data_IF_562156862066
#
_entry.id   IF_562156862066
#
_cell.length_a   1.000
_cell.length_b   1.000
_cell.length_c   1.000
_cell.angle_alpha   90.00
_cell.angle_beta   90.00
_cell.angle_gamma   90.00
#
_symmetry.space_group_name_H-M   'P 1'
#
loop_
_entity.id
_entity.type
_entity.pdbx_description
1 polymer ?
#
# COMPACT_ATOMS: atom_id res chain seq x y z
N UNK A 1 -28.20 -26.69 -15.45
CA UNK A 1 -28.96 -26.22 -14.58
C UNK A 1 -28.29 -26.61 -13.19
N UNK A 2 -28.03 -25.62 -12.63
CA UNK A 2 -27.58 -25.17 -11.15
C UNK A 2 -27.92 -23.40 -11.13
N UNK A 3 -28.77 -23.61 -9.69
CA UNK A 3 -28.81 -22.66 -9.38
C UNK A 3 -28.21 -22.06 -8.10
N UNK A 4 -27.44 -20.69 -8.30
CA UNK A 4 -26.47 -20.32 -7.19
C UNK A 4 -27.34 -19.55 -5.77
N UNK A 5 -27.43 -20.65 -4.71
CA UNK A 5 -27.93 -19.76 -3.93
C UNK A 5 -27.39 -18.35 -3.37
N UNK A 6 -27.48 -17.38 -4.00
CA UNK A 6 -27.62 -15.79 -3.19
C UNK A 6 -27.92 -15.62 -1.92
N UNK A 7 -27.73 -16.30 -1.14
CA UNK A 7 -28.09 -15.70 0.59
C UNK A 7 -27.63 -14.34 0.26
N UNK A 8 -29.17 -13.60 0.71
CA UNK A 8 -29.12 -12.10 0.52
C UNK A 8 -28.45 -11.66 1.87
N UNK A 9 -27.45 -11.12 1.59
CA UNK A 9 -27.14 -9.81 2.99
C UNK A 9 -28.15 -8.58 3.01
N UNK A 10 -29.60 -8.77 3.84
CA UNK A 10 -30.31 -7.80 4.15
C UNK A 10 -29.54 -6.60 4.85
N UNK A 11 -28.79 -5.69 3.87
CA UNK A 11 -28.52 -4.25 4.83
C UNK A 11 -29.46 -3.46 4.87
N UNK A 12 -30.14 -4.22 5.93
CA UNK A 12 -31.02 -2.70 6.76
C UNK A 12 -29.87 -1.48 6.62
N UNK A 13 -30.31 -1.01 6.02
CA UNK A 13 -29.42 0.57 5.79
C UNK A 13 -30.45 1.04 7.32
N UNK A 14 -30.14 1.31 8.38
CA UNK A 14 -30.34 1.90 9.43
C UNK A 14 -30.12 3.27 9.01
N UNK A 15 -31.17 3.52 8.06
CA UNK A 15 -31.27 5.31 9.00
C UNK A 15 -31.03 5.74 10.14
N UNK A 16 -30.29 6.31 10.16
CA UNK A 16 -30.28 6.90 11.52
C UNK A 16 -30.16 8.24 11.19
N UNK A 17 -31.23 8.45 11.37
CA UNK A 17 -31.41 10.27 11.06
C UNK A 17 -32.14 10.54 12.39
N UNK A 18 -31.53 9.80 13.39
CA UNK A 18 -31.91 10.04 15.11
C UNK A 18 -30.32 9.61 15.93
N UNK A 19 -29.46 10.33 15.70
CA UNK A 19 -28.65 11.04 16.55
C UNK A 19 -27.99 12.38 16.19
N UNK A 20 -28.52 13.59 16.41
CA UNK A 20 -27.78 14.36 16.81
C UNK A 20 -27.60 14.69 17.68
N UNK A 21 -26.46 13.27 18.20
CA UNK A 21 -26.18 13.91 19.65
C UNK A 21 -24.97 14.71 19.58
N UNK A 22 -25.10 16.05 19.63
CA UNK A 22 -23.65 17.38 20.16
C UNK A 22 -22.35 16.48 20.19
N UNK A 23 -22.08 15.56 20.33
CA UNK A 23 -20.36 15.45 20.25
C UNK A 23 -20.01 16.92 20.40
N UNK A 24 -20.03 17.20 22.27
CA UNK A 24 -19.57 18.61 22.62
C UNK A 24 -17.99 17.97 22.81
N UNK A 25 -17.20 18.12 21.89
CA UNK A 25 -15.77 18.41 21.99
C UNK A 25 -14.97 19.47 22.90
N UNK A 26 -15.87 19.48 24.11
CA UNK A 26 -15.00 20.48 25.16
C UNK A 26 -14.05 20.23 25.93
N UNK A 27 -13.15 19.32 25.74
CA UNK A 27 -11.70 19.36 25.91
C UNK A 27 -10.75 19.86 24.35
N UNK A 28 -11.34 19.97 24.00
CA UNK A 28 -10.31 20.81 22.64
C UNK A 28 -10.29 22.01 22.55
N UNK A 29 -8.71 22.27 22.09
CA UNK A 29 -8.45 23.89 21.97
C UNK A 29 -9.64 24.73 20.45
N UNK A 30 -9.64 25.73 20.71
CA UNK A 30 -9.38 26.61 19.17
C UNK A 30 -8.88 26.27 17.98
N UNK A 31 -9.41 26.63 16.49
CA UNK A 31 -7.87 26.02 15.81
C UNK A 31 -6.82 27.32 15.78
N UNK A 32 -7.13 28.27 16.28
CA UNK A 32 -5.80 29.46 16.24
C UNK A 32 -4.71 29.05 17.41
N UNK A 33 -5.77 28.31 18.08
CA UNK A 33 -4.73 28.18 19.88
C UNK A 33 -4.06 26.60 19.05
N UNK A 34 -4.69 25.58 18.59
CA UNK A 34 -3.82 23.96 17.65
C UNK A 34 -3.33 24.90 17.04
N UNK A 35 -3.47 25.84 16.32
CA UNK A 35 -2.04 26.44 14.99
C UNK A 35 -0.71 26.83 15.98
N UNK A 36 -1.39 27.67 17.04
CA UNK A 36 0.03 28.13 18.13
C UNK A 36 0.55 26.90 18.36
N UNK A 37 0.10 25.69 19.07
CA UNK A 37 0.89 24.63 19.77
C UNK A 37 1.28 23.76 18.79
N UNK A 38 1.06 23.91 17.68
CA UNK A 38 1.15 23.05 16.58
C UNK A 38 2.54 23.66 16.01
N UNK A 39 2.80 24.79 15.59
CA UNK A 39 4.15 25.34 15.64
C UNK A 39 4.88 25.52 16.59
N UNK A 40 4.63 25.38 18.02
CA UNK A 40 5.66 25.32 18.92
C UNK A 40 5.53 23.76 19.27
N UNK A 41 5.01 22.33 18.84
CA UNK A 41 5.49 21.35 19.45
C UNK A 41 5.59 20.03 18.39
N UNK A 42 4.92 20.54 16.91
CA UNK A 42 5.24 19.45 16.00
C UNK A 42 6.12 20.24 14.72
N UNK A 43 7.38 19.66 14.37
CA UNK A 43 7.91 19.76 13.17
C UNK A 43 7.22 20.34 12.24
N UNK A 44 7.86 21.27 11.60
CA UNK A 44 7.00 22.18 10.33
C UNK A 44 7.17 21.57 9.08
N UNK A 45 8.24 19.82 9.38
CA UNK A 45 7.75 19.12 7.65
C UNK A 45 6.73 18.39 7.76
N UNK A 46 6.23 18.02 8.86
CA UNK A 46 5.27 17.43 8.97
C UNK A 46 3.70 18.40 8.64
N UNK A 47 3.55 18.57 6.59
CA UNK A 47 2.85 19.51 6.35
C UNK A 47 1.28 18.86 6.04
N UNK A 48 0.23 19.90 6.39
CA UNK A 48 -1.14 19.72 6.38
C UNK A 48 -1.61 19.82 4.86
N UNK A 49 -2.78 19.04 4.17
CA UNK A 49 -2.96 18.97 3.26
C UNK A 49 -3.12 20.57 3.17
N UNK A 50 -4.03 21.48 3.20
CA UNK A 50 -3.99 22.81 3.32
C UNK A 50 -3.18 23.71 4.41
N UNK A 51 -2.23 24.60 3.62
CA UNK A 51 -1.40 25.24 4.10
C UNK A 51 -1.53 25.76 4.49
N UNK A 52 -2.30 27.31 3.33
CA UNK A 52 -2.54 28.38 3.87
C UNK A 52 -3.71 28.64 4.59
N UNK A 53 -4.67 27.50 4.50
CA UNK A 53 -6.06 27.80 5.24
C UNK A 53 -6.24 26.22 5.67
N UNK A 54 -5.55 25.75 7.10
CA UNK A 54 -5.93 24.22 7.60
C UNK A 54 -7.31 24.02 7.83
N UNK A 55 -8.15 23.05 7.74
CA UNK A 55 -9.10 22.47 8.11
C UNK A 55 -8.75 22.07 9.58
N UNK A 56 -9.32 22.67 10.56
CA UNK A 56 -9.73 21.42 11.87
C UNK A 56 -10.87 20.69 11.60
N UNK A 57 -10.65 19.39 11.14
CA UNK A 57 -11.85 18.52 11.17
C UNK A 57 -11.74 18.11 12.59
N UNK A 58 -13.34 17.80 12.94
CA UNK A 58 -13.57 17.38 14.34
C UNK A 58 -14.26 15.94 14.40
N UNK A 59 -15.00 15.60 13.37
CA UNK A 59 -15.97 14.93 13.05
C UNK A 59 -16.04 14.39 11.87
N UNK A 60 -16.53 12.89 11.07
CA UNK A 60 -16.19 12.70 10.27
C UNK A 60 -17.43 11.32 10.42
N UNK A 61 -18.19 11.12 9.29
CA UNK A 61 -19.23 10.05 8.95
C UNK A 61 -19.13 9.91 7.62
N UNK A 62 -19.23 8.01 6.86
CA UNK A 62 -19.32 7.88 5.71
C UNK A 62 -18.34 8.68 4.63
N UNK A 63 -18.94 9.28 3.48
CA UNK A 63 -17.99 10.20 2.75
C UNK A 63 -17.66 11.52 3.24
N UNK A 64 -18.43 11.89 4.57
CA UNK A 64 -18.24 13.31 4.65
C UNK A 64 -17.17 13.33 6.09
N UNK A 65 -16.69 14.57 6.16
CA UNK A 65 -15.67 15.49 6.85
C UNK A 65 -16.57 16.35 7.84
N UNK A 66 -16.23 17.17 8.64
CA UNK A 66 -17.08 17.96 9.53
C UNK A 66 -15.79 18.67 10.22
N UNK A 67 -15.92 20.39 9.85
CA UNK A 67 -14.83 21.55 10.70
C UNK A 67 -15.47 21.72 12.16
N UNK A 68 -15.03 22.14 12.83
CA UNK A 68 -15.33 22.75 14.39
C UNK A 68 -16.21 23.83 14.20
N UNK A 69 -16.88 24.70 12.65
CA UNK A 69 -18.07 25.17 12.87
C UNK A 69 -19.00 24.42 11.90
N UNK A 70 -19.10 23.27 12.16
CA UNK A 70 -19.90 22.16 11.58
C UNK A 70 -20.22 22.46 10.00
N UNK A 71 -19.23 22.98 9.14
CA UNK A 71 -19.49 22.93 7.99
C UNK A 71 -19.14 21.53 7.45
N UNK A 72 -19.78 21.01 6.53
CA UNK A 72 -19.51 19.71 5.43
C UNK A 72 -18.58 19.34 4.51
N UNK A 73 -17.65 18.45 4.67
CA UNK A 73 -16.93 18.99 3.24
C UNK A 73 -16.80 17.03 2.51
N UNK A 74 -17.17 17.24 1.41
CA UNK A 74 -17.15 15.69 1.09
C UNK A 74 -15.60 15.39 0.75
N UNK A 75 -15.34 14.08 1.29
CA UNK A 75 -14.20 13.56 1.41
C UNK A 75 -13.42 13.17 0.02
N UNK A 76 -12.87 13.76 -1.04
CA UNK A 76 -12.19 13.34 -2.38
C UNK A 76 -11.11 12.97 -1.81
N UNK A 77 -9.95 13.32 -1.05
CA UNK A 77 -8.96 12.85 -0.68
C UNK A 77 -8.22 12.08 -0.26
N UNK A 78 -8.82 11.12 1.11
CA UNK A 78 -8.73 9.99 1.67
C UNK A 78 -8.55 8.78 1.53
N UNK A 79 -7.25 8.15 1.49
CA UNK A 79 -7.40 6.85 1.48
C UNK A 79 -7.02 5.79 2.27
N UNK A 80 -7.26 6.05 3.34
CA UNK A 80 -7.64 5.14 4.64
C UNK A 80 -8.92 4.32 4.53
N UNK A 81 -10.02 5.33 4.78
CA UNK A 81 -11.36 5.30 5.65
C UNK A 81 -12.05 5.09 3.90
N UNK A 82 -11.38 3.35 3.48
CA UNK A 82 -12.46 3.15 2.56
C UNK A 82 -13.92 2.37 2.47
N UNK A 83 -13.71 1.83 3.69
CA UNK A 83 -15.50 1.88 3.89
C UNK A 83 -16.17 3.30 4.70
N UNK A 84 -15.40 4.11 4.38
CA UNK A 84 -16.23 5.20 5.27
C UNK A 84 -15.50 5.84 6.26
N UNK A 85 -15.51 6.74 6.75
CA UNK A 85 -15.02 7.12 8.18
C UNK A 85 -16.43 6.65 9.04
N UNK A 86 -15.39 6.51 10.65
CA UNK A 86 -16.44 5.80 11.12
C UNK A 86 -17.17 5.14 11.29
N UNK A 87 -16.95 4.03 10.44
CA UNK A 87 -17.99 2.74 9.85
C UNK A 87 -18.44 2.16 11.07
N UNK A 88 -19.63 2.42 11.79
CA UNK A 88 -20.25 1.66 12.79
C UNK A 88 -19.75 0.23 13.03
N UNK A 89 -20.00 -0.37 12.33
CA UNK A 89 -19.76 -2.00 12.03
C UNK A 89 -17.89 -1.93 12.43
N UNK A 90 -17.46 -1.29 12.21
CA UNK A 90 -15.72 -1.16 12.43
C UNK A 90 -15.39 -0.99 14.03
N UNK A 91 -16.03 0.44 14.38
CA UNK A 91 -15.74 0.63 15.40
C UNK A 91 -16.58 0.23 16.64
N UNK A 92 -17.74 -0.64 16.40
CA UNK A 92 -18.49 -1.43 17.25
C UNK A 92 -16.96 -2.45 17.74
N UNK A 93 -16.74 -2.89 16.41
CA UNK A 93 -15.73 -4.49 16.46
C UNK A 93 -14.36 -4.01 17.20
N UNK A 94 -14.08 -2.67 17.06
CA UNK A 94 -12.42 -2.38 17.78
C UNK A 94 -12.63 -2.14 18.93
N UNK A 95 -13.82 -1.48 19.47
CA UNK A 95 -14.29 -1.00 20.67
C UNK A 95 -14.62 -2.39 21.49
N UNK A 96 -15.07 -3.34 20.91
CA UNK A 96 -15.29 -4.59 21.59
C UNK A 96 -14.33 -5.46 21.95
N UNK A 97 -13.25 -5.34 21.27
CA UNK A 97 -12.01 -6.25 21.23
C UNK A 97 -11.30 -5.56 21.94
N UNK A 98 -11.00 -4.28 22.20
CA UNK A 98 -10.43 -3.61 22.37
C UNK A 98 -10.56 -3.22 24.79
N UNK A 99 -12.03 -3.48 24.70
CA UNK A 99 -12.34 -3.74 26.22
C UNK A 99 -11.93 -5.09 26.73
N UNK A 100 -12.14 -6.14 25.71
CA UNK A 100 -11.73 -7.60 25.84
C UNK A 100 -10.33 -8.18 26.02
N UNK A 101 -9.12 -7.38 24.60
CA UNK A 101 -7.93 -7.98 25.15
C UNK A 101 -7.20 -6.47 23.63
N UNK A 102 -6.03 -6.06 24.69
CA UNK A 102 -5.27 -5.34 23.76
C UNK A 102 -4.14 -5.43 24.68
N UNK A 103 -3.34 -6.49 23.04
CA UNK A 103 -1.82 -6.68 24.02
C UNK A 103 -0.82 -7.26 21.93
N UNK A 104 0.11 -7.07 22.43
CA UNK A 104 0.63 -7.85 21.37
C UNK A 104 0.59 -9.12 20.65
N UNK A 105 1.10 -9.16 19.26
CA UNK A 105 0.96 -10.37 18.50
C UNK A 105 1.50 -11.84 19.28
N UNK A 106 2.35 -12.18 20.05
CA UNK A 106 3.22 -12.87 20.34
C UNK A 106 2.52 -13.91 21.14
N UNK A 107 1.47 -13.53 22.19
CA UNK A 107 0.67 -14.04 22.17
C UNK A 107 -0.92 -14.75 21.28
N UNK A 108 -1.21 -16.08 21.64
CA UNK A 108 -2.11 -16.83 20.98
C UNK A 108 -3.37 -15.86 20.64
N UNK A 109 -3.89 -15.72 19.69
CA UNK A 109 -5.06 -14.81 19.50
C UNK A 109 -5.62 -15.50 18.04
N UNK A 110 -7.20 -15.51 17.83
CA UNK A 110 -8.12 -16.07 16.52
C UNK A 110 -7.66 -14.89 15.87
N UNK A 111 -8.24 -13.82 16.07
CA UNK A 111 -8.02 -12.49 14.98
C UNK A 111 -6.95 -12.47 14.79
N UNK A 112 -6.05 -12.82 14.53
CA UNK A 112 -4.78 -13.02 13.74
C UNK A 112 -5.03 -13.99 12.64
N UNK A 113 -5.31 -15.43 13.01
CA UNK A 113 -4.73 -16.72 11.91
C UNK A 113 -6.43 -16.35 11.17
N UNK A 114 -7.72 -15.69 11.72
CA UNK A 114 -8.72 -15.67 10.55
C UNK A 114 -8.31 -14.55 9.77
N UNK A 115 -7.92 -12.95 10.33
CA UNK A 115 -7.53 -11.95 9.07
C UNK A 115 -6.44 -12.46 7.87
N UNK A 116 -6.06 -13.50 8.45
CA UNK A 116 -4.50 -14.27 7.38
C UNK A 116 -4.97 -15.00 7.02
N UNK A 117 -6.43 -15.98 6.77
CA UNK A 117 -7.38 -16.72 6.14
C UNK A 117 -7.90 -16.37 5.15
N UNK A 118 -8.82 -15.10 5.66
CA UNK A 118 -9.44 -13.80 4.82
C UNK A 118 -8.86 -13.93 3.95
N UNK A 119 -7.60 -12.76 4.34
CA UNK A 119 -6.92 -11.82 3.27
C UNK A 119 -6.01 -13.02 2.47
N UNK A 120 -5.63 -14.21 2.55
CA UNK A 120 -5.04 -15.17 1.47
C UNK A 120 -5.19 -15.92 0.55
N UNK A 121 -7.12 -16.23 1.25
CA UNK A 121 -8.74 -16.51 0.24
C UNK A 121 -8.82 -15.38 -0.89
N UNK A 122 -8.12 -14.28 -0.80
CA UNK A 122 -8.42 -13.13 -2.24
C UNK A 122 -6.86 -13.05 -2.66
N UNK A 123 -6.12 -13.67 -2.50
CA UNK A 123 -4.86 -13.70 -3.62
C UNK A 123 -4.55 -15.01 -4.29
N UNK A 124 -3.80 -14.77 -5.38
CA UNK A 124 -3.75 -16.11 -6.24
C UNK A 124 -2.98 -17.09 -5.62
N UNK A 125 -3.32 -18.63 -5.90
CA UNK A 125 -2.60 -19.69 -5.23
C UNK A 125 -1.45 -19.54 -4.91
N UNK A 126 -0.57 -19.90 -3.82
CA UNK A 126 0.71 -19.77 -3.89
C UNK A 126 1.13 -18.60 -2.62
N UNK A 127 0.62 -17.14 -2.57
CA UNK A 127 0.53 -16.54 -1.53
C UNK A 127 -0.18 -16.92 -0.07
N UNK A 128 0.00 -17.55 0.79
CA UNK A 128 -0.16 -17.99 1.49
C UNK A 128 0.24 -17.67 3.34
N UNK A 129 1.51 -17.05 3.17
CA UNK A 129 2.02 -16.89 4.27
C UNK A 129 2.20 -15.10 4.32
N UNK A 130 1.30 -14.73 5.58
CA UNK A 130 1.50 -13.45 6.04
C UNK A 130 2.53 -12.96 7.31
N UNK A 131 3.14 -11.96 7.55
CA UNK A 131 3.66 -10.97 8.08
C UNK A 131 2.62 -9.70 8.66
N UNK A 132 2.38 -9.44 9.89
CA UNK A 132 1.81 -8.38 10.15
C UNK A 132 2.83 -7.19 10.43
N UNK A 133 2.34 -5.73 10.10
CA UNK A 133 3.15 -5.08 10.20
C UNK A 133 2.09 -3.39 10.90
N UNK A 134 2.52 -2.24 11.07
CA UNK A 134 2.11 -1.48 11.69
C UNK A 134 1.56 -0.23 10.01
N UNK A 135 2.51 -0.41 9.44
CA UNK A 135 2.56 0.44 7.99
C UNK A 135 3.01 0.14 6.47
N UNK A 136 2.65 0.23 5.73
CA UNK A 136 3.22 -0.51 4.21
C UNK A 136 4.53 -0.09 4.10
N UNK A 137 5.12 0.90 5.03
CA UNK A 137 6.94 1.37 5.04
C UNK A 137 7.40 0.20 5.66
N UNK A 138 6.84 -0.19 6.91
CA UNK A 138 7.52 -1.59 7.43
C UNK A 138 7.10 -3.04 6.47
N UNK A 139 5.86 -2.98 5.83
CA UNK A 139 5.79 -4.50 4.77
C UNK A 139 6.62 -4.35 3.45
N UNK A 140 7.12 -2.94 3.02
CA UNK A 140 7.97 -3.31 1.80
C UNK A 140 9.17 -2.94 2.31
N UNK A 141 9.96 -2.78 3.13
CA UNK A 141 10.83 -2.89 3.96
C UNK A 141 11.37 -4.06 4.11
N UNK A 142 10.20 -4.75 5.30
CA UNK A 142 10.67 -6.25 5.26
C UNK A 142 10.62 -7.44 3.18
N UNK A 143 10.01 -6.97 2.87
CA UNK A 143 10.26 -7.87 1.81
C UNK A 143 11.64 -7.57 0.84
N UNK A 144 11.80 -6.14 1.06
CA UNK A 144 13.18 -6.17 0.58
C UNK A 144 14.29 -7.09 1.02
N UNK A 145 14.40 -7.25 2.83
CA UNK A 145 15.18 -7.86 3.49
C UNK A 145 14.64 -9.66 3.09
N UNK A 146 13.41 -9.97 3.25
CA UNK A 146 12.92 -11.60 2.87
C UNK A 146 13.47 -11.52 0.79
N UNK A 147 13.59 -10.69 0.21
CA UNK A 147 14.02 -11.22 -0.99
C UNK A 147 15.79 -11.39 -1.34
N UNK A 148 16.13 -10.28 -0.60
CA UNK A 148 18.09 -10.47 -0.36
C UNK A 148 18.55 -11.55 0.34
N UNK A 149 17.56 -12.11 1.44
CA UNK A 149 18.20 -13.67 1.82
C UNK A 149 17.71 -14.34 0.87
N UNK A 150 16.49 -14.46 0.24
CA UNK A 150 16.07 -15.53 -0.85
C UNK A 150 16.87 -15.73 -1.78
N UNK A 151 17.68 -14.55 -2.12
CA UNK A 151 18.42 -15.05 -3.79
C UNK A 151 19.61 -14.64 -3.47
N UNK A 152 19.96 -13.83 -2.25
CA UNK A 152 21.73 -13.80 -2.32
C UNK A 152 22.21 -12.34 -2.79
N UNK A 153 21.10 -11.63 -3.30
CA UNK A 153 21.13 -10.29 -4.12
C UNK A 153 20.68 -9.14 -3.71
N UNK A 154 21.30 -8.02 -4.11
CA UNK A 154 21.20 -7.09 -2.96
C UNK A 154 20.76 -5.84 -3.61
N UNK A 155 20.35 -5.63 -5.21
CA UNK A 155 20.35 -4.65 -5.53
C UNK A 155 18.59 -4.28 -5.83
N UNK A 156 18.01 -3.29 -6.04
CA UNK A 156 16.53 -3.33 -6.37
C UNK A 156 16.38 -2.51 -7.43
N UNK A 157 15.18 -3.08 -8.36
CA UNK A 157 14.57 -2.59 -9.45
C UNK A 157 13.09 -1.40 -8.73
N UNK A 158 13.22 -0.65 -9.52
CA UNK A 158 11.92 -0.02 -8.80
C UNK A 158 11.55 0.96 -10.23
N UNK A 159 10.18 1.25 -10.58
CA UNK A 159 9.80 2.53 -11.05
C UNK A 159 9.71 3.88 -10.94
N UNK A 160 9.91 4.63 -11.73
CA UNK A 160 10.29 6.09 -11.62
C UNK A 160 8.71 6.63 -10.91
N UNK A 161 9.08 7.40 -10.02
CA UNK A 161 7.48 8.79 -9.49
C UNK A 161 7.36 7.20 -8.25
N UNK A 162 7.59 6.07 -7.99
CA UNK A 162 6.99 5.32 -6.99
C UNK A 162 7.39 5.67 -5.52
N UNK A 163 6.94 5.78 -4.77
CA UNK A 163 6.64 6.08 -3.44
C UNK A 163 6.03 4.64 -2.60
N UNK A 164 7.14 3.96 -1.96
CA UNK A 164 6.98 2.75 -1.28
C UNK A 164 6.86 2.90 0.63
N UNK A 165 7.17 4.39 0.84
CA UNK A 165 7.09 4.34 2.34
C UNK A 165 8.18 5.82 2.43
N UNK A 166 8.61 5.58 3.98
CA UNK A 166 9.57 6.68 4.25
C UNK A 166 10.74 6.19 5.20
N UNK A 167 10.95 5.02 5.44
CA UNK A 167 11.67 3.93 6.28
C UNK A 167 13.25 4.78 5.45
N UNK A 168 14.48 4.34 5.67
CA UNK A 168 15.59 5.15 5.29
C UNK A 168 15.88 4.29 3.93
N UNK A 169 15.48 3.03 3.91
CA UNK A 169 15.63 2.10 2.86
C UNK A 169 15.31 2.04 2.08
N UNK A 170 13.46 3.20 1.90
CA UNK A 170 12.90 3.00 1.00
C UNK A 170 12.77 4.53 0.59
N UNK A 171 13.05 5.54 1.34
CA UNK A 171 13.39 6.31 0.89
C UNK A 171 14.54 7.02 -0.25
N UNK A 172 15.67 5.75 -0.11
CA UNK A 172 16.84 5.88 -1.37
C UNK A 172 16.39 4.93 -2.31
N UNK A 173 15.21 4.55 -2.87
CA UNK A 173 14.22 4.02 -3.70
C UNK A 173 13.43 4.77 -4.64
N UNK A 174 13.43 5.73 -3.38
CA UNK A 174 11.82 6.67 -4.02
C UNK A 174 12.61 7.63 -4.74
N UNK A 175 12.57 7.87 -6.33
CA UNK A 175 12.47 9.00 -7.05
C UNK A 175 12.15 10.04 -7.38
N UNK A 176 10.39 9.80 -6.61
CA UNK A 176 9.70 11.07 -5.98
C UNK A 176 10.62 11.54 -4.99
N UNK A 177 10.65 11.06 -3.78
CA UNK A 177 11.34 11.55 -2.41
C UNK A 177 12.74 12.00 -2.83
N UNK A 178 13.79 11.52 -3.82
CA UNK A 178 15.38 11.96 -4.18
C UNK A 178 15.30 13.34 -5.34
N UNK A 179 14.20 13.75 -6.09
CA UNK A 179 13.50 14.55 -6.87
C UNK A 179 13.46 16.34 -6.03
N UNK A 180 12.75 15.68 -4.73
CA UNK A 180 12.53 16.92 -3.93
C UNK A 180 13.83 17.20 -2.67
N UNK A 181 14.82 16.49 -3.27
CA UNK A 181 16.03 16.98 -1.81
C UNK A 181 16.46 17.80 -2.74
N UNK A 182 17.34 18.80 -1.99
CA UNK A 182 17.58 20.02 -2.06
C UNK A 182 19.11 19.92 -2.37
N UNK A 183 19.70 19.04 -1.92
CA UNK A 183 21.04 18.55 -1.21
C UNK A 183 21.46 17.54 -2.61
N UNK A 184 22.16 17.64 -4.14
CA UNK A 184 22.69 16.75 -4.62
C UNK A 184 23.52 15.64 -4.28
N UNK A 185 22.48 14.69 -3.44
CA UNK A 185 22.85 13.13 -2.91
C UNK A 185 22.31 13.03 -4.51
N UNK A 186 23.34 11.66 -4.83
CA UNK A 186 23.19 10.67 -6.03
C UNK A 186 22.31 9.25 -5.68
N UNK A 187 21.75 9.02 -6.53
CA UNK A 187 20.88 8.01 -6.34
C UNK A 187 21.91 6.86 -6.12
N UNK A 188 22.01 5.90 -5.20
CA UNK A 188 22.40 5.02 -4.44
C UNK A 188 22.82 3.91 -5.87
N UNK A 189 23.99 3.62 -6.37
CA UNK A 189 24.41 2.11 -6.88
C UNK A 189 23.31 1.47 -6.94
N UNK A 190 23.01 0.87 -5.99
CA UNK A 190 22.50 -0.39 -5.74
C UNK A 190 21.07 -0.07 -5.77
N UNK A 191 20.46 1.08 -6.52
CA UNK A 191 18.85 1.23 -7.13
C UNK A 191 19.39 1.55 -8.55
N UNK A 192 18.05 0.62 -9.41
CA UNK A 192 17.79 0.56 -10.57
C UNK A 192 16.36 1.80 -11.01
N UNK A 193 16.41 2.70 -11.78
CA UNK A 193 15.10 3.23 -11.82
C UNK A 193 14.89 2.73 -13.15
N UNK A 194 13.66 2.06 -13.51
CA UNK A 194 13.01 1.72 -14.86
C UNK A 194 11.82 3.06 -15.28
N UNK A 195 11.79 3.45 -16.35
CA UNK A 195 10.78 4.82 -16.53
C UNK A 195 9.45 4.17 -16.45
N UNK A 196 9.20 5.00 -15.88
CA UNK A 196 6.95 4.71 -15.48
C UNK A 196 6.57 4.52 -16.88
N UNK A 197 5.82 3.32 -16.99
CA UNK A 197 4.96 3.36 -18.56
C UNK A 197 3.97 3.99 -18.55
N UNK A 198 4.01 5.07 -18.33
CA UNK A 198 2.76 6.60 -18.80
C UNK A 198 2.85 7.17 -19.86
N UNK A 199 1.84 6.08 -21.00
CA UNK A 199 1.56 6.72 -21.96
C UNK A 199 1.22 7.93 -22.70
N UNK A 200 0.82 8.71 -21.28
CA UNK A 200 0.07 10.51 -21.99
C UNK A 200 1.15 11.21 -21.61
N UNK A 201 2.01 10.92 -20.61
CA UNK A 201 3.43 11.74 -20.25
C UNK A 201 4.89 11.23 -19.96
N UNK A 202 4.84 10.22 -20.27
CA UNK A 202 6.13 9.10 -20.17
C UNK A 202 7.06 9.52 -20.94
N UNK A 203 8.40 8.21 -20.87
CA UNK A 203 8.97 8.50 -22.00
C UNK A 203 8.39 8.01 -23.66
N UNK A 204 7.69 7.55 -23.19
CA UNK A 204 7.27 6.83 -24.72
C UNK A 204 5.39 7.29 -24.81
N UNK A 205 4.71 7.94 -25.34
CA UNK A 205 3.35 8.93 -25.36
C UNK A 205 2.50 8.35 -26.51
N UNK A 206 1.77 8.07 -26.04
CA UNK A 206 0.76 7.43 -27.31
C UNK A 206 0.52 8.16 -28.82
N UNK A 207 0.41 9.93 -28.42
CA UNK A 207 0.64 10.77 -29.74
C UNK A 207 1.69 10.38 -30.43
N UNK A 208 2.70 9.96 -29.95
CA UNK A 208 4.05 9.89 -30.33
C UNK A 208 3.85 8.20 -31.19
N UNK A 209 3.04 7.80 -31.27
CA UNK A 209 3.08 6.07 -31.72
C UNK A 209 1.78 5.81 -32.74
N UNK A 210 0.51 6.64 -32.33
CA UNK A 210 -0.51 6.50 -33.15
C UNK A 210 -1.62 5.34 -32.38
N UNK A 211 -1.06 5.52 -30.90
CA UNK A 211 -1.77 4.94 -30.07
C UNK A 211 -1.41 3.64 -30.30
N UNK A 212 -0.17 2.89 -30.85
CA UNK A 212 0.19 1.42 -31.04
C UNK A 212 0.03 0.94 -29.48
N UNK A 213 -0.76 0.31 -28.29
CA UNK A 213 -0.47 0.14 -27.36
C UNK A 213 0.64 -1.30 -27.53
N UNK A 214 0.33 -2.12 -28.24
CA UNK A 214 1.93 -3.48 -28.60
C UNK A 214 3.30 -2.52 -28.50
N UNK A 215 3.22 -1.65 -29.35
CA UNK A 215 4.43 -0.99 -29.25
C UNK A 215 5.04 -0.63 -27.92
N UNK A 216 3.84 0.14 -27.34
CA UNK A 216 4.12 1.08 -26.09
C UNK A 216 4.66 -0.06 -25.21
N UNK A 217 3.68 -1.09 -25.13
CA UNK A 217 4.03 -1.93 -24.20
C UNK A 217 6.35 -2.51 -24.44
N UNK A 218 5.93 -3.06 -26.19
CA UNK A 218 7.29 -2.83 -25.99
C UNK A 218 8.29 -2.61 -25.52
N UNK A 219 7.96 -1.05 -26.10
CA UNK A 219 8.97 -0.11 -25.76
C UNK A 219 9.21 0.37 -23.90
N UNK A 220 8.59 -0.20 -23.42
CA UNK A 220 8.15 0.39 -22.11
C UNK A 220 8.78 -0.93 -21.24
N UNK A 221 9.04 -2.14 -21.60
CA UNK A 221 9.43 -3.64 -21.36
C UNK A 221 11.18 -3.45 -22.11
N UNK A 222 11.18 -2.91 -23.12
CA UNK A 222 12.83 -2.93 -23.72
C UNK A 222 13.65 -1.82 -22.63
N UNK A 223 12.83 -1.12 -21.98
CA UNK A 223 13.78 -0.29 -21.09
C UNK A 223 13.92 -0.84 -19.70
N UNK A 224 13.29 -1.75 -18.69
CA UNK A 224 13.48 -2.93 -18.21
C UNK A 224 14.87 -3.61 -18.57
N UNK A 225 14.13 -4.13 -19.70
CA UNK A 225 15.62 -5.52 -20.13
C UNK A 225 16.90 -4.42 -20.04
N UNK A 226 16.60 -3.57 -20.77
CA UNK A 226 18.47 -2.93 -21.04
C UNK A 226 19.12 -2.39 -19.27
N UNK A 227 17.95 -2.28 -18.60
CA UNK A 227 18.42 -1.61 -17.39
C UNK A 227 18.75 -3.05 -16.34
N UNK A 228 18.17 -3.70 -16.53
CA UNK A 228 18.17 -5.09 -15.95
C UNK A 228 19.82 -6.23 -16.32
N UNK A 229 20.40 -5.92 -17.47
CA UNK A 229 21.49 -6.04 -18.47
C UNK A 229 22.33 -5.41 -18.00
N UNK A 230 22.49 -3.69 -17.86
CA UNK A 230 23.51 -2.68 -17.87
C UNK A 230 23.58 -3.17 -16.13
N UNK A 231 22.98 -3.37 -15.13
CA UNK A 231 23.27 -4.05 -13.98
C UNK A 231 24.16 -5.20 -13.64
N UNK A 232 23.58 -6.40 -15.31
CA UNK A 232 24.67 -7.32 -14.94
C UNK A 232 25.78 -7.11 -15.46
N UNK A 233 25.68 -6.29 -16.57
CA UNK A 233 27.23 -6.32 -16.95
C UNK A 233 27.97 -5.60 -16.26
N UNK A 234 27.88 -4.67 -14.85
CA UNK A 234 28.66 -4.19 -14.28
C UNK A 234 28.92 -4.92 -12.59
N UNK A 235 28.44 -6.45 -12.76
CA UNK A 235 28.56 -7.62 -11.55
C UNK A 235 27.75 -6.96 -10.74
N UNK A 236 26.39 -6.72 -11.23
CA UNK A 236 25.20 -6.18 -10.21
C UNK A 236 24.15 -7.17 -10.09
N UNK A 237 23.67 -7.55 -9.15
CA UNK A 237 22.38 -8.61 -9.14
C UNK A 237 21.48 -7.85 -8.39
N UNK A 238 20.21 -8.29 -8.83
CA UNK A 238 19.03 -7.24 -7.97
C UNK A 238 18.35 -8.46 -7.65
N UNK A 239 17.42 -8.33 -6.54
CA UNK A 239 16.84 -9.14 -5.44
C UNK A 239 15.55 -8.86 -5.74
N UNK A 240 14.94 -7.97 -6.11
CA UNK A 240 13.35 -7.72 -6.51
C UNK A 240 13.17 -6.19 -7.51
N UNK A 241 11.98 -6.17 -7.59
CA UNK A 241 11.39 -5.54 -8.47
C UNK A 241 10.28 -4.76 -7.75
N UNK A 242 10.06 -3.95 -7.36
CA UNK A 242 9.01 -3.25 -6.53
C UNK A 242 8.20 -2.45 -7.87
N UNK A 243 6.54 -2.41 -7.76
CA UNK A 243 6.05 -1.78 -8.32
C UNK A 243 4.29 -1.60 -7.79
N UNK A 244 4.09 -0.35 -7.85
CA UNK A 244 2.49 0.14 -7.35
C UNK A 244 1.41 -0.05 -8.79
N UNK A 245 0.96 -1.24 -8.52
CA UNK A 245 -0.04 -1.74 -9.84
C UNK A 245 -0.73 -0.72 -10.25
N UNK A 246 -0.98 0.33 -9.17
CA UNK A 246 -1.69 1.63 -9.99
C UNK A 246 -0.94 2.85 -9.19
N UNK A 247 -0.02 3.28 -9.95
CA UNK A 247 0.90 4.17 -9.18
C UNK A 247 0.26 5.37 -8.51
N UNK A 248 0.04 5.80 -7.44
CA UNK A 248 -0.69 6.59 -6.47
C UNK A 248 -0.03 8.11 -6.89
N UNK A 249 1.00 8.05 -6.48
CA UNK A 249 1.66 9.60 -6.33
C UNK A 249 2.55 9.64 -7.99
N UNK A 250 2.84 8.67 -8.72
CA UNK A 250 2.69 9.00 -10.02
C UNK A 250 1.97 9.71 -10.77
N UNK A 251 0.20 9.69 -10.34
CA UNK A 251 -0.43 10.36 -10.56
C UNK A 251 -1.66 9.24 -11.32
N UNK A 252 -1.44 8.48 -10.40
CA UNK A 252 -3.09 7.10 -11.16
C UNK A 252 -2.42 6.65 -12.33
N UNK A 253 -1.41 6.18 -12.92
CA UNK A 253 -1.04 5.99 -14.06
C UNK A 253 -1.45 4.21 -14.23
N UNK A 254 -1.91 4.12 -15.80
CA UNK A 254 -2.35 2.75 -15.59
C UNK A 254 -1.06 2.28 -16.82
N UNK A 255 -0.68 1.18 -16.63
CA UNK A 255 0.16 0.72 -17.50
C UNK A 255 -0.41 0.25 -18.86
N UNK A 256 0.21 -0.13 -20.02
CA UNK A 256 0.14 -0.29 -21.16
C UNK A 256 -0.38 -1.62 -21.09
N UNK A 257 -1.11 -2.68 -21.90
CA UNK A 257 -1.69 -3.81 -21.69
C UNK A 257 -0.51 -5.11 -21.84
N UNK A 258 -0.19 -6.09 -21.20
CA UNK A 258 0.87 -6.62 -21.56
C UNK A 258 2.11 -6.58 -20.85
N UNK A 259 2.99 -5.06 -20.95
CA UNK A 259 3.58 -4.58 -19.51
C UNK A 259 3.86 -5.65 -18.62
N UNK A 260 2.83 -6.03 -17.64
CA UNK A 260 2.93 -6.59 -16.69
C UNK A 260 3.92 -7.85 -16.98
N UNK A 261 2.92 -9.17 -17.57
CA UNK A 261 3.12 -9.75 -18.10
C UNK A 261 4.53 -9.98 -18.52
N UNK A 262 4.86 -9.05 -19.61
CA UNK A 262 6.00 -9.09 -19.85
C UNK A 262 7.05 -9.35 -19.27
N UNK A 263 6.98 -8.15 -18.26
CA UNK A 263 8.15 -7.48 -17.65
C UNK A 263 8.34 -9.22 -16.22
N UNK A 264 7.20 -9.39 -15.67
CA UNK A 264 7.60 -10.96 -14.95
C UNK A 264 7.86 -11.71 -15.60
N UNK A 265 7.66 -12.28 -16.60
CA UNK A 265 8.69 -13.63 -16.96
C UNK A 265 9.36 -13.36 -17.46
N UNK A 266 10.14 -12.06 -18.30
CA UNK A 266 12.04 -11.70 -18.01
C UNK A 266 12.17 -11.78 -16.38
N UNK A 267 12.25 -11.01 -15.56
CA UNK A 267 12.46 -10.99 -13.93
C UNK A 267 12.72 -12.19 -13.51
N UNK A 268 11.27 -12.93 -13.51
CA UNK A 268 11.31 -14.47 -12.88
C UNK A 268 12.40 -15.07 -13.57
N UNK A 269 12.74 -15.16 -14.81
CA UNK A 269 13.74 -15.87 -15.76
C UNK A 269 15.21 -15.77 -15.59
N UNK A 270 14.87 -14.52 -14.51
CA UNK A 270 16.66 -13.31 -14.23
C UNK A 270 16.62 -14.34 -12.45
N UNK A 271 15.62 -14.69 -12.19
CA UNK A 271 15.81 -15.25 -10.23
C UNK A 271 15.30 -13.74 -9.44
N UNK A 272 14.87 -12.68 -10.11
CA UNK A 272 14.35 -11.59 -9.59
C UNK A 272 13.14 -11.75 -9.24
N UNK A 273 12.83 -11.19 -7.87
CA UNK A 273 11.30 -11.22 -6.96
C UNK A 273 10.65 -10.23 -7.43
N UNK A 274 9.17 -10.60 -7.69
CA UNK A 274 8.46 -8.97 -8.09
C UNK A 274 7.46 -8.99 -6.42
N UNK A 275 7.27 -7.53 -6.16
CA UNK A 275 6.17 -6.99 -5.51
C UNK A 275 5.83 -6.51 -5.98
N UNK A 276 4.47 -6.58 -5.32
CA UNK A 276 3.05 -5.42 -5.94
C UNK A 276 2.71 -4.68 -4.70
N UNK A 277 2.78 -3.65 -4.76
CA UNK A 277 2.58 -2.58 -3.61
C UNK A 277 1.05 -2.24 -3.97
N UNK A 278 0.30 -2.84 -3.06
CA UNK A 278 -1.41 -2.86 -3.28
C UNK A 278 -1.31 -1.83 -2.17
N UNK A 279 -1.17 -1.02 -1.35
CA UNK A 279 -0.79 -0.38 0.26
C UNK A 279 -2.01 0.38 -0.19
N UNK A 280 -2.06 1.16 -1.24
CA UNK A 280 -2.86 2.48 -1.96
C UNK A 280 -4.06 1.65 -2.79
N UNK A 281 -3.31 0.52 -4.08
CA UNK A 281 -4.65 0.39 -5.15
C UNK A 281 -5.04 -1.26 -4.39
N UNK A 282 -4.83 -1.54 -3.54
CA UNK A 282 -5.76 -2.48 -2.98
C UNK A 282 -6.65 -2.64 -2.39
N UNK A 283 -7.81 -3.80 -1.86
CA UNK A 283 -9.21 -3.98 -0.88
C UNK A 283 -10.33 -3.11 -2.02
N UNK A 284 -9.85 -3.27 -2.95
CA UNK A 284 -11.12 -3.07 -4.25
C UNK A 284 -10.84 -1.81 -4.73
N UNK A 285 -10.39 -1.05 -4.58
CA UNK A 285 -10.02 0.37 -5.26
C UNK A 285 -10.14 0.35 -6.74
N UNK A 286 -9.68 -0.52 -7.33
CA UNK A 286 -9.78 -0.36 -8.95
C UNK A 286 -11.16 -0.37 -9.48
N UNK A 287 -12.14 -0.99 -8.44
CA UNK A 287 -13.43 -0.92 -8.80
C UNK A 287 -13.99 -2.94 -9.20
N UNK A 288 -12.86 -3.70 -9.95
CA UNK A 288 -13.06 -4.36 -10.61
C UNK A 288 -12.64 -5.39 -10.00
N UNK A 289 -11.52 -5.49 -9.18
CA UNK A 289 -10.19 -6.19 -8.52
C UNK A 289 -10.38 -6.20 -7.29
N UNK A 290 -10.14 -7.00 -6.00
CA UNK A 290 -9.68 -7.03 -5.03
C UNK A 290 -8.21 -6.49 -4.61
N UNK A 291 -7.48 -6.88 -5.67
CA UNK A 291 -6.23 -6.64 -5.79
C UNK A 291 -5.81 -6.01 -7.43
N UNK A 292 -5.47 -4.49 -7.32
CA UNK A 292 -4.89 -3.94 -8.62
C UNK A 292 -4.30 -4.56 -9.63
N UNK A 293 -3.48 -5.35 -9.14
CA UNK A 293 -2.31 -6.29 -10.31
C UNK A 293 -3.06 -7.63 -10.91
N UNK A 294 -4.27 -8.37 -10.23
CA UNK A 294 -4.87 -8.47 -11.14
C UNK A 294 -5.98 -8.07 -12.07
N UNK A 295 -6.42 -6.87 -11.90
CA UNK A 295 -6.94 -6.17 -13.53
C UNK A 295 -6.20 -6.07 -14.89
N UNK A 296 -4.59 -6.27 -14.28
CA UNK A 296 -4.09 -6.58 -15.93
C UNK A 296 -4.22 -8.15 -16.27
N UNK A 297 -4.03 -8.92 -15.51
CA UNK A 297 -3.73 -10.26 -16.31
C UNK A 297 -4.51 -11.20 -15.33
N UNK A 298 -4.88 -12.27 -15.41
CA UNK A 298 -5.76 -12.95 -13.90
C UNK A 298 -4.84 -13.95 -13.63
N UNK A 299 -3.55 -14.27 -14.02
CA UNK A 299 -2.38 -15.24 -13.90
C UNK A 299 -1.16 -14.52 -13.55
N UNK A 300 -1.07 -13.24 -13.18
CA UNK A 300 -0.33 -12.76 -12.63
C UNK A 300 0.15 -12.62 -11.30
N UNK A 301 0.75 -13.69 -11.24
CA UNK A 301 1.17 -13.96 -9.98
C UNK A 301 2.67 -13.12 -9.51
N UNK A 302 3.06 -12.21 -8.35
CA UNK A 302 4.00 -11.23 -7.91
C UNK A 302 4.46 -12.48 -6.35
N UNK A 303 5.83 -12.59 -6.26
CA UNK A 303 6.02 -12.72 -4.71
C UNK A 303 5.82 -12.52 -3.60
N UNK A 304 5.51 -11.17 -3.64
CA UNK A 304 5.32 -10.04 -2.51
C UNK A 304 4.27 -9.55 -2.95
N UNK A 305 3.27 -9.34 -1.99
CA UNK A 305 2.23 -8.48 -1.63
C UNK A 305 1.83 -7.50 -0.56
N UNK A 306 2.37 -5.84 -0.67
CA UNK A 306 2.11 -5.27 0.61
C UNK A 306 0.89 -4.81 0.71
N UNK A 307 0.83 -4.57 2.19
CA UNK A 307 -0.97 -4.08 2.90
C UNK A 307 -0.85 -3.35 3.69
N UNK A 308 -1.58 -2.24 3.79
CA UNK A 308 -1.61 -1.13 4.24
C UNK A 308 -3.08 -0.34 4.09
N UNK A 309 -3.15 0.65 4.46
CA UNK A 309 -4.02 1.97 4.70
C UNK A 309 -5.17 1.90 4.99
N UNK A 310 -5.88 0.98 3.76
CA UNK A 310 -7.40 0.87 3.74
C UNK A 310 -7.81 -0.48 4.72
N UNK A 311 -7.23 -1.32 4.84
CA UNK A 311 -6.40 -2.56 5.83
C UNK A 311 -7.49 -2.44 6.59
N UNK A 312 -7.18 -1.27 7.81
CA UNK A 312 -7.71 -1.19 8.98
C UNK A 312 -9.12 -0.31 9.07
N UNK A 313 -9.10 0.37 7.81
CA UNK A 313 -10.47 1.54 7.81
C UNK A 313 -10.45 2.54 8.90
N UNK A 314 -8.91 2.85 9.30
CA UNK A 314 -8.16 4.23 10.23
C UNK A 314 -7.73 3.54 11.03
N UNK A 315 -7.35 2.59 11.38
CA UNK A 315 -6.96 1.74 12.63
C UNK A 315 -5.36 1.27 12.26
N UNK A 316 -4.51 1.53 13.08
CA UNK A 316 -2.77 0.78 12.23
C UNK A 316 -3.07 -0.29 11.75
N UNK A 317 -2.65 -0.75 10.73
CA UNK A 317 -2.08 -2.12 10.49
C UNK A 317 -1.60 -2.45 8.82
N UNK A 318 -1.33 -3.42 8.56
CA UNK A 318 -0.65 -3.07 7.26
C UNK A 318 0.16 -4.55 7.74
N UNK A 319 0.41 -5.43 6.16
CA UNK A 319 0.87 -7.08 5.84
C UNK A 319 1.54 -6.81 4.84
N UNK A 320 2.53 -7.49 4.94
CA UNK A 320 3.55 -8.25 3.64
C UNK A 320 2.74 -9.99 3.73
N UNK A 321 2.35 -10.37 2.61
CA UNK A 321 1.93 -12.02 2.28
C UNK A 321 3.18 -11.83 0.89
N UNK A 322 3.07 -13.53 1.03
CA UNK A 322 4.42 -14.10 0.16
C UNK A 322 4.20 -15.59 0.42
N UNK A 323 5.02 -16.13 -0.61
CA UNK A 323 4.94 -17.49 -0.41
C UNK A 323 6.01 -18.07 0.93
N UNK A 324 5.31 -19.66 0.90
CA UNK A 324 6.00 -20.55 1.81
C UNK A 324 7.67 -21.09 1.82
N UNK A 325 7.95 -21.06 0.35
CA UNK A 325 9.32 -21.15 0.19
C UNK A 325 10.60 -20.03 0.30
N UNK A 326 9.77 -18.68 0.38
CA UNK A 326 10.43 -17.95 0.70
C UNK A 326 10.59 -17.44 2.46
N UNK A 327 9.71 -17.84 2.82
CA UNK A 327 9.35 -17.73 4.48
C UNK A 327 10.46 -18.87 5.42
N UNK A 328 10.12 -20.28 4.65
CA UNK A 328 11.30 -21.05 4.84
C UNK A 328 12.76 -21.11 4.69
N UNK A 329 12.82 -20.28 3.88
CA UNK A 329 14.58 -19.89 3.73
C UNK A 329 15.08 -19.00 4.85
N UNK A 330 13.83 -18.14 5.17
CA UNK A 330 14.61 -17.27 6.53
C UNK A 330 14.09 -17.44 7.91
N UNK A 331 13.01 -19.02 8.16
CA UNK A 331 13.12 -19.72 9.24
C UNK A 331 14.88 -20.77 8.99
N UNK A 332 14.86 -21.32 7.88
CA UNK A 332 16.29 -22.14 8.31
C UNK A 332 17.29 -20.97 8.31
N UNK A 333 17.82 -19.92 8.28
CA UNK A 333 18.53 -19.39 8.58
C UNK A 333 18.46 -18.92 9.67
N UNK A 334 17.66 -19.15 11.10
CA UNK A 334 17.44 -18.82 12.25
C UNK A 334 16.70 -17.55 13.02
N UNK A 335 16.45 -16.87 11.80
CA UNK A 335 16.00 -15.62 11.95
C UNK A 335 14.50 -15.69 12.22
N UNK A 336 14.66 -14.71 13.42
CA UNK A 336 13.25 -14.60 14.41
C UNK A 336 12.75 -13.01 13.69
N UNK A 337 11.29 -13.10 12.91
CA UNK A 337 10.84 -11.81 13.02
C UNK A 337 9.96 -11.48 13.98
N UNK A 338 9.24 -10.04 14.74
CA UNK A 338 8.64 -9.85 15.73
C UNK A 338 8.62 -8.11 15.71
N UNK A 339 6.98 -7.98 15.48
CA UNK A 339 6.80 -6.43 15.72
C UNK A 339 5.74 -6.06 16.96
N UNK A 340 5.64 -5.58 17.91
CA UNK A 340 5.37 -5.25 18.89
C UNK A 340 3.82 -4.74 18.74
N UNK A 341 3.03 -4.14 17.95
CA UNK A 341 1.88 -3.70 17.61
C UNK A 341 1.30 -4.23 16.04
N UNK A 342 2.58 -4.94 15.13
CA UNK A 342 1.64 -5.38 14.09
C UNK A 342 0.91 -6.50 13.98
N UNK A 343 0.32 -6.69 14.18
CA UNK A 343 -1.28 -7.53 13.59
C UNK A 343 -1.67 -7.56 14.82
N UNK A 344 -1.41 -7.07 16.36
CA UNK A 344 -2.40 -7.07 17.60
C UNK A 344 -4.22 -7.52 17.52
N UNK A 345 -4.25 -7.85 18.63
CA UNK A 345 -5.62 -8.59 18.34
C UNK A 345 -6.96 -7.37 17.70
N UNK A 346 -6.38 -5.88 18.46
CA UNK A 346 -7.53 -4.83 17.86
C UNK A 346 -7.30 -4.39 16.54
N UNK A 347 -6.21 -4.37 16.28
CA UNK A 347 -5.66 -4.20 14.77
C UNK A 347 -6.72 -5.45 13.83
N UNK A 348 -6.20 -6.60 13.89
CA UNK A 348 -6.78 -7.35 13.30
C UNK A 348 -7.91 -7.77 13.13
N UNK A 349 -8.69 -6.90 13.90
CA UNK A 349 -10.22 -6.60 14.41
C UNK A 349 -10.99 -5.84 13.65
N UNK A 350 -10.24 -4.51 13.73
CA UNK A 350 -10.83 -3.54 12.52
C UNK A 350 -10.39 -3.90 11.16
#
# INVERSE_FOLDING_TARGET
>A
MASPIINGYHTEVMDSDNDESEYEFKDYYSKDKTMELRDIYIPACTQLFFRENPLKIVRSQGTYMYDQLGNKYLDCINNVAHVGHCHPYVNNQVYKQMSACATNNRYLHDNTVILAERITKTLPKGLEQIFYTNSGSEANDLAIRLAREYTGNYDILVLDNAYHGHLLSLVELSSYMYKKMTNQQKMPEHVHVVPTPDVYRGKFRDIDYNNDEVKLCQLYFDEVRRIVEEAESRGRHIAIFLFEPLQSCGGQIIYPKGYLRKTFDYLQSKGILCLADEVQAGFGRCGTHFWSFQSYEEDLIPDFVTLGKSMGNGFPIAALVTRRDITNKFVIDGIEYFNTYGGNPVSCRA
#
